data_IF_951029611128
#
_entry.id   IF_951029611128
#
_cell.length_a   1.000
_cell.length_b   1.000
_cell.length_c   1.000
_cell.angle_alpha   90.00
_cell.angle_beta   90.00
_cell.angle_gamma   90.00
#
_symmetry.space_group_name_H-M   'P 1'
#
loop_
_entity.id
_entity.type
_entity.pdbx_description
1 polymer ?
#
# COMPACT_ATOMS: atom_id res chain seq x y z
N UNK A 1 -9.14 4.16 2.84
CA UNK A 1 -8.46 3.38 3.73
C UNK A 1 -7.94 2.12 3.34
N UNK A 2 -6.96 1.78 3.40
CA UNK A 2 -6.77 0.27 3.04
C UNK A 2 -7.36 -0.35 4.15
N UNK A 3 -7.55 -1.68 3.21
CA UNK A 3 -8.12 -2.71 4.28
C UNK A 3 -9.45 -3.08 4.91
N UNK A 4 -10.13 -2.53 4.72
CA UNK A 4 -11.37 -2.44 4.88
C UNK A 4 -12.53 -3.13 4.22
N UNK A 5 -11.89 -4.04 3.28
CA UNK A 5 -12.82 -5.19 3.15
C UNK A 5 -13.47 -4.89 1.13
N UNK A 6 -13.14 -3.39 0.69
CA UNK A 6 -13.76 -3.02 -0.50
C UNK A 6 -13.73 -4.02 -1.58
N UNK A 7 -12.10 -4.49 -2.07
CA UNK A 7 -11.82 -5.16 -2.84
C UNK A 7 -12.58 -6.64 -2.98
N UNK A 8 -12.66 -7.12 -1.20
CA UNK A 8 -13.26 -8.71 -0.97
C UNK A 8 -14.95 -8.71 -1.27
N UNK A 9 -15.21 -7.83 -1.14
CA UNK A 9 -16.55 -7.52 -0.85
C UNK A 9 -17.36 -7.21 -2.29
N UNK A 10 -16.59 -6.43 -3.00
CA UNK A 10 -16.63 -6.68 -4.72
C UNK A 10 -16.46 -7.87 -5.25
N UNK A 11 -15.31 -8.19 -4.81
CA UNK A 11 -14.84 -9.63 -5.75
C UNK A 11 -16.46 -10.71 -5.54
N UNK A 12 -16.71 -10.88 -4.09
CA UNK A 12 -17.63 -11.83 -3.75
C UNK A 12 -18.81 -12.00 -4.48
N UNK A 13 -19.41 -9.74 -3.95
CA UNK A 13 -20.62 -10.01 -4.92
C UNK A 13 -20.86 -10.22 -6.18
N UNK A 14 -19.73 -10.07 -6.80
CA UNK A 14 -19.56 -10.03 -8.15
C UNK A 14 -19.64 -11.67 -8.94
N UNK A 15 -18.91 -12.11 -7.79
CA UNK A 15 -18.90 -13.66 -8.67
C UNK A 15 -20.47 -14.21 -7.91
N UNK A 16 -21.04 -13.91 -6.96
CA UNK A 16 -22.66 -14.29 -6.82
C UNK A 16 -23.45 -13.65 -8.11
N UNK A 17 -23.16 -12.38 -8.51
CA UNK A 17 -24.07 -11.81 -9.19
C UNK A 17 -23.55 -12.98 -10.98
N UNK A 18 -22.44 -13.41 -11.04
CA UNK A 18 -22.39 -14.32 -12.10
C UNK A 18 -23.16 -15.38 -11.47
N UNK A 19 -23.44 -16.08 -10.81
CA UNK A 19 -23.59 -17.43 -10.12
C UNK A 19 -25.37 -16.99 -10.55
N UNK A 20 -26.23 -15.94 -10.22
CA UNK A 20 -27.63 -15.87 -10.34
C UNK A 20 -27.83 -15.58 -11.87
N UNK A 21 -26.52 -14.96 -12.56
CA UNK A 21 -26.56 -14.32 -14.01
C UNK A 21 -26.53 -15.80 -14.49
N UNK A 22 -26.14 -16.46 -14.82
CA UNK A 22 -26.27 -18.18 -15.02
C UNK A 22 -27.16 -18.54 -14.85
N UNK A 23 -28.13 -18.58 -13.59
CA UNK A 23 -29.49 -19.68 -13.56
C UNK A 23 -30.33 -18.47 -14.56
N UNK A 24 -30.59 -16.85 -14.37
CA UNK A 24 -31.51 -16.51 -15.28
C UNK A 24 -31.39 -16.38 -16.52
N UNK A 25 -30.18 -16.97 -16.73
CA UNK A 25 -29.73 -16.80 -18.63
C UNK A 25 -29.18 -15.25 -19.07
N UNK A 26 -28.93 -14.60 -17.74
CA UNK A 26 -28.44 -13.12 -18.19
C UNK A 26 -27.29 -13.35 -19.03
N UNK A 27 -26.90 -12.55 -20.23
CA UNK A 27 -25.83 -12.50 -20.56
C UNK A 27 -24.51 -11.36 -19.61
N UNK A 28 -23.71 -11.59 -18.70
CA UNK A 28 -23.41 -11.03 -18.26
C UNK A 28 -21.72 -11.34 -18.30
N UNK A 29 -20.92 -10.08 -18.33
CA UNK A 29 -19.65 -10.38 -18.61
C UNK A 29 -18.96 -9.38 -17.72
N UNK A 30 -18.03 -9.87 -16.55
CA UNK A 30 -17.61 -9.03 -15.42
C UNK A 30 -15.98 -9.82 -15.75
N UNK A 31 -15.31 -8.31 -15.73
CA UNK A 31 -13.86 -7.77 -15.72
C UNK A 31 -13.36 -7.35 -14.46
N UNK A 32 -12.40 -7.49 -13.92
CA UNK A 32 -11.91 -7.27 -12.99
C UNK A 32 -10.54 -6.90 -13.07
N UNK A 33 -10.10 -5.42 -13.01
CA UNK A 33 -8.70 -4.78 -13.09
C UNK A 33 -7.99 -4.46 -11.65
N UNK A 34 -6.77 -5.07 -11.51
CA UNK A 34 -6.17 -3.78 -10.67
C UNK A 34 -5.71 -2.92 -11.07
N UNK A 35 -5.81 -1.52 -11.19
CA UNK A 35 -5.18 -0.34 -11.73
C UNK A 35 -3.70 -0.30 -11.27
N UNK A 36 -3.21 -0.34 -9.99
CA UNK A 36 -1.75 -0.50 -9.56
C UNK A 36 -0.45 -1.26 -10.35
N UNK A 37 -1.26 -2.37 -10.45
CA UNK A 37 -0.35 -3.68 -11.23
C UNK A 37 0.05 -2.61 -13.08
N UNK A 38 1.15 -2.36 -13.06
CA UNK A 38 2.02 -1.47 -14.33
C UNK A 38 1.90 -2.16 -15.15
N UNK A 39 1.94 -3.64 -15.69
CA UNK A 39 1.72 -4.56 -16.45
C UNK A 39 0.51 -4.53 -17.27
N UNK A 40 -0.93 -3.95 -16.26
CA UNK A 40 -2.24 -4.12 -16.80
C UNK A 40 -2.16 -2.47 -16.96
N UNK A 41 -2.53 -1.59 -16.08
CA UNK A 41 -2.67 0.21 -16.03
C UNK A 41 -2.65 0.89 -15.82
N UNK A 42 -1.02 0.89 -17.01
CA UNK A 42 0.10 2.10 -16.41
C UNK A 42 0.09 3.05 -17.61
N UNK A 43 -1.07 2.95 -18.63
CA UNK A 43 -1.20 3.56 -19.39
C UNK A 43 -2.62 3.27 -19.79
N UNK A 44 -3.07 4.10 -20.83
CA UNK A 44 -4.72 3.71 -21.33
C UNK A 44 -4.77 2.39 -22.14
N UNK A 45 -4.05 2.35 -23.09
CA UNK A 45 -3.31 1.70 -24.22
C UNK A 45 -3.56 -0.11 -23.04
N UNK A 46 -2.94 0.42 -22.29
CA UNK A 46 -2.22 -1.42 -21.47
C UNK A 46 -4.11 -1.91 -21.04
N UNK A 47 -4.93 -0.64 -20.61
CA UNK A 47 -6.21 -1.43 -19.68
C UNK A 47 -7.15 -1.73 -21.16
N UNK A 48 -6.79 -1.01 -22.29
CA UNK A 48 -7.56 -1.32 -22.98
C UNK A 48 -7.38 -2.39 -23.82
N UNK A 49 -6.06 -2.77 -23.97
CA UNK A 49 -5.54 -3.78 -24.55
C UNK A 49 -5.72 -5.65 -23.62
N UNK A 50 -5.90 -5.23 -22.21
CA UNK A 50 -6.17 -6.26 -20.95
C UNK A 50 -7.63 -6.29 -21.47
N UNK A 51 -8.97 -5.19 -21.56
CA UNK A 51 -10.20 -5.35 -21.39
C UNK A 51 -10.38 -6.19 -22.79
N UNK A 52 -9.97 -5.96 -24.14
CA UNK A 52 -9.83 -6.65 -25.60
C UNK A 52 -9.70 -8.32 -25.23
N UNK A 53 -8.80 -8.60 -24.58
CA UNK A 53 -8.00 -9.60 -23.76
C UNK A 53 -9.17 -10.25 -23.54
N UNK A 54 -9.44 -10.07 -22.45
CA UNK A 54 -10.57 -10.47 -21.59
C UNK A 54 -12.09 -11.39 -22.48
N UNK A 55 -11.93 -10.47 -23.41
CA UNK A 55 -12.94 -10.66 -25.01
C UNK A 55 -12.28 -11.79 -26.16
N UNK A 56 -11.45 -12.10 -25.44
CA UNK A 56 -10.31 -13.22 -26.41
C UNK A 56 -9.79 -12.62 -27.38
N UNK A 57 -9.56 -11.14 -27.56
CA UNK A 57 -9.35 -10.33 -28.77
C UNK A 57 -7.63 -9.91 -28.21
N UNK A 58 -6.58 -9.91 -28.71
CA UNK A 58 -4.99 -9.63 -28.75
C UNK A 58 -4.87 -8.57 -28.89
N UNK A 59 -4.36 -7.57 -28.75
CA UNK A 59 -4.05 -6.36 -29.66
C UNK A 59 -2.44 -6.49 -28.83
N UNK A 60 -1.31 -6.04 -30.12
CA UNK A 60 0.28 -6.22 -29.94
C UNK A 60 0.15 -5.13 -29.00
N UNK A 61 1.62 -5.47 -28.32
CA UNK A 61 2.18 -4.48 -27.24
C UNK A 61 3.00 -3.06 -27.48
N UNK A 62 2.34 -2.59 -29.10
CA UNK A 62 2.83 -1.35 -29.61
C UNK A 62 2.27 -1.16 -31.21
N UNK A 63 2.54 -0.25 -31.52
CA UNK A 63 2.23 0.21 -32.66
C UNK A 63 1.07 0.27 -33.50
N UNK A 64 -0.22 -0.01 -32.64
CA UNK A 64 -1.71 0.78 -32.83
C UNK A 64 -1.66 2.20 -32.14
N UNK A 65 -2.21 3.15 -32.91
CA UNK A 65 -2.82 4.21 -32.48
C UNK A 65 -3.86 3.92 -30.81
N UNK A 66 -3.92 5.11 -30.34
CA UNK A 66 -4.85 4.48 -29.25
C UNK A 66 -6.17 5.00 -29.53
N UNK A 67 -6.81 5.67 -30.47
CA UNK A 67 -7.79 6.10 -30.79
C UNK A 67 -7.97 4.25 -31.50
N UNK A 68 -7.45 4.00 -32.52
CA UNK A 68 -7.54 2.64 -33.37
C UNK A 68 -8.12 1.92 -32.11
N UNK A 69 -7.33 1.46 -31.04
CA UNK A 69 -7.87 0.60 -30.05
C UNK A 69 -9.03 0.62 -29.46
N UNK A 70 -9.43 2.36 -28.96
CA UNK A 70 -10.87 2.43 -29.05
C UNK A 70 -11.88 1.78 -30.15
N UNK A 71 -11.79 2.44 -31.15
CA UNK A 71 -12.20 2.16 -32.22
C UNK A 71 -13.06 0.29 -31.96
N UNK A 72 -11.55 -0.52 -31.76
CA UNK A 72 -11.85 -1.64 -31.76
C UNK A 72 -12.61 -2.03 -30.68
N UNK A 73 -12.30 -1.26 -29.45
CA UNK A 73 -12.77 -1.90 -28.11
C UNK A 73 -14.37 -1.68 -28.41
N UNK A 74 -14.76 -0.65 -29.16
CA UNK A 74 -16.31 -0.21 -29.33
C UNK A 74 -17.15 -1.37 -30.03
N UNK A 75 -16.47 -1.59 -31.12
CA UNK A 75 -16.83 -2.86 -31.84
C UNK A 75 -17.41 -3.93 -31.19
N UNK A 76 -16.46 -4.59 -30.78
CA UNK A 76 -16.01 -5.96 -29.74
C UNK A 76 -17.36 -5.60 -28.52
N UNK A 77 -17.68 -4.61 -27.66
CA UNK A 77 -18.39 -4.38 -27.41
C UNK A 77 -20.15 -4.31 -27.65
N UNK A 78 -20.37 -3.67 -29.47
CA UNK A 78 -21.21 -3.89 -29.42
C UNK A 78 -22.03 -5.03 -30.67
N UNK A 79 -20.41 -6.02 -30.80
CA UNK A 79 -21.15 -7.55 -31.40
C UNK A 79 -22.09 -8.29 -31.05
N UNK A 80 -22.14 -8.11 -29.58
CA UNK A 80 -23.16 -9.16 -28.99
C UNK A 80 -24.09 -8.57 -27.57
N UNK A 81 -25.32 -8.83 -27.90
CA UNK A 81 -26.26 -8.16 -26.52
C UNK A 81 -26.01 -8.50 -25.56
N UNK A 82 -25.19 -7.93 -24.55
CA UNK A 82 -24.89 -8.22 -23.06
C UNK A 82 -24.43 -7.18 -22.52
N UNK A 83 -24.29 -7.54 -21.24
CA UNK A 83 -23.90 -6.75 -19.74
C UNK A 83 -22.87 -6.69 -19.29
N UNK A 84 -21.97 -5.21 -19.51
CA UNK A 84 -20.69 -5.96 -18.63
C UNK A 84 -20.27 -5.02 -17.54
N UNK A 85 -19.99 -5.56 -16.65
CA UNK A 85 -19.43 -4.78 -15.78
C UNK A 85 -17.88 -4.81 -14.96
N UNK A 86 -17.42 -3.83 -15.57
CA UNK A 86 -16.15 -3.49 -15.21
C UNK A 86 -15.91 -2.64 -13.86
N UNK A 87 -15.32 -3.66 -12.95
CA UNK A 87 -14.42 -3.34 -12.17
C UNK A 87 -13.40 -3.04 -12.42
N UNK A 88 -12.67 -1.51 -11.11
CA UNK A 88 -11.85 -0.95 -11.42
C UNK A 88 -11.03 -0.93 -10.27
N UNK A 89 -10.09 -1.87 -9.57
CA UNK A 89 -9.65 -1.62 -8.44
C UNK A 89 -8.45 -0.61 -8.46
N UNK A 90 -8.37 -0.05 -7.11
CA UNK A 90 -7.47 0.74 -6.60
C UNK A 90 -7.10 1.93 -8.10
N UNK A 91 -8.44 2.06 -8.58
CA UNK A 91 -8.52 3.46 -9.55
C UNK A 91 -7.37 4.80 -9.50
N UNK A 92 -7.93 4.69 -7.94
CA UNK A 92 -6.70 6.37 -7.75
C UNK A 92 -5.29 6.41 -8.44
N UNK A 93 -4.53 5.07 -8.72
CA UNK A 93 -3.70 4.61 -9.37
C UNK A 93 -3.88 5.16 -10.81
N UNK A 94 -4.93 4.46 -11.44
CA UNK A 94 -5.08 4.80 -12.66
C UNK A 94 -4.68 5.82 -13.23
N UNK A 95 -5.76 7.02 -12.57
CA UNK A 95 -5.83 8.47 -12.70
C UNK A 95 -4.27 9.05 -12.42
N UNK A 96 -3.50 8.93 -11.86
CA UNK A 96 -2.54 9.17 -11.27
C UNK A 96 -1.23 9.32 -12.45
N UNK A 97 -1.42 7.84 -13.62
CA UNK A 97 -0.48 7.28 -13.86
C UNK A 97 -0.88 7.94 -15.55
N UNK A 98 -1.85 8.01 -15.69
CA UNK A 98 -2.83 7.99 -17.00
C UNK A 98 -3.69 9.12 -17.55
N UNK A 99 -4.14 9.65 -16.24
CA UNK A 99 -5.51 10.79 -16.56
C UNK A 99 -6.79 9.91 -16.83
N UNK A 100 -8.14 10.89 -16.89
CA UNK A 100 -9.35 10.43 -16.60
C UNK A 100 -9.95 9.88 -18.35
N UNK A 101 -9.20 9.81 -18.83
CA UNK A 101 -9.79 10.36 -20.28
C UNK A 101 -10.16 8.52 -20.95
N UNK A 102 -9.65 7.55 -20.33
CA UNK A 102 -10.83 6.24 -20.27
C UNK A 102 -11.96 6.40 -19.47
N UNK A 103 -11.94 6.94 -19.03
CA UNK A 103 -13.47 7.06 -17.94
C UNK A 103 -14.35 7.86 -18.51
N UNK A 104 -13.20 8.97 -19.07
CA UNK A 104 -14.46 9.86 -20.27
C UNK A 104 -15.14 8.93 -21.44
N UNK A 105 -14.07 8.38 -21.77
CA UNK A 105 -14.55 7.79 -23.46
C UNK A 105 -15.72 6.30 -22.94
N UNK A 106 -15.35 5.72 -21.60
CA UNK A 106 -16.29 4.33 -21.30
C UNK A 106 -17.55 5.27 -20.74
N UNK A 107 -17.52 6.34 -20.31
CA UNK A 107 -18.78 6.72 -19.44
C UNK A 107 -19.90 7.23 -20.69
N UNK A 108 -19.38 7.87 -21.79
CA UNK A 108 -19.72 8.58 -22.81
C UNK A 108 -20.13 7.95 -24.34
N UNK A 109 -19.83 6.64 -24.14
CA UNK A 109 -20.06 5.85 -25.02
C UNK A 109 -21.91 5.39 -25.24
N UNK A 110 -21.82 5.75 -26.64
CA UNK A 110 -23.30 5.17 -26.73
C UNK A 110 -23.29 3.85 -27.77
N UNK A 111 -23.36 2.45 -27.33
CA UNK A 111 -23.74 0.97 -26.95
C UNK A 111 -25.14 1.09 -28.04
N UNK A 112 -25.32 0.04 -28.60
CA UNK A 112 -26.55 0.29 -29.17
C UNK A 112 -26.99 -1.43 -28.76
N UNK A 113 -26.17 -2.31 -28.16
CA UNK A 113 -26.40 -3.88 -27.87
C UNK A 113 -26.16 -3.76 -26.09
N UNK A 114 -24.94 -3.22 -26.11
CA UNK A 114 -24.18 -3.37 -24.43
C UNK A 114 -24.68 -2.51 -23.68
N UNK A 115 -25.14 -2.72 -22.26
CA UNK A 115 -24.58 -1.73 -21.61
C UNK A 115 -23.67 -2.03 -20.42
N UNK A 116 -22.76 -0.87 -19.64
CA UNK A 116 -21.69 -0.76 -18.90
C UNK A 116 -22.33 -0.10 -17.73
N UNK A 117 -21.83 -0.93 -16.35
CA UNK A 117 -21.53 -0.61 -15.49
C UNK A 117 -20.50 -0.73 -14.96
N UNK A 118 -20.13 0.38 -14.31
CA UNK A 118 -18.84 0.53 -13.56
C UNK A 118 -18.57 0.67 -12.08
N UNK A 119 -17.35 -0.14 -11.43
CA UNK A 119 -17.38 0.37 -10.04
C UNK A 119 -15.76 0.28 -9.77
N UNK A 120 -15.44 1.83 -9.13
CA UNK A 120 -14.61 2.18 -9.19
C UNK A 120 -14.19 2.05 -7.83
N UNK A 121 -12.84 1.78 -6.89
CA UNK A 121 -12.55 0.98 -5.98
C UNK A 121 -11.22 1.88 -5.87
N UNK A 122 -11.22 3.20 -4.61
CA UNK A 122 -10.38 3.93 -4.53
C UNK A 122 -10.01 3.91 -3.41
N UNK A 123 -8.57 4.23 -2.63
CA UNK A 123 -8.23 4.43 -1.31
C UNK A 123 -8.52 6.00 -1.01
N UNK A 124 -8.57 6.69 -1.57
CA UNK A 124 -8.21 8.10 -1.36
C UNK A 124 -9.74 8.52 -1.77
N UNK A 125 -9.74 9.44 -0.35
CA UNK A 125 -11.52 10.00 -0.32
C UNK A 125 -11.46 11.19 -1.49
N UNK A 126 -10.47 11.65 -2.21
CA UNK A 126 -10.67 13.14 -2.86
C UNK A 126 -10.04 12.67 -4.67
N UNK A 127 -10.03 11.25 -4.99
CA UNK A 127 -9.50 11.14 -5.69
C UNK A 127 -10.99 12.09 -7.17
N UNK A 128 -12.30 11.58 -6.59
CA UNK A 128 -12.79 12.69 -7.62
C UNK A 128 -12.56 13.76 -7.39
N UNK A 129 -11.94 14.48 -7.25
CA UNK A 129 -11.40 16.13 -7.36
C UNK A 129 -10.60 15.88 -8.87
N UNK A 130 -10.03 14.90 -8.57
CA UNK A 130 -8.90 14.88 -10.23
C UNK A 130 -9.61 14.77 -11.04
N UNK A 131 -11.29 14.26 -10.77
CA UNK A 131 -11.74 13.67 -12.71
C UNK A 131 -12.46 15.16 -12.97
N UNK A 132 -12.34 15.41 -14.03
CA UNK A 132 -13.58 16.18 -15.43
C UNK A 132 -14.47 15.67 -14.25
N UNK A 133 -15.23 17.51 -14.36
CA UNK A 133 -17.09 17.03 -13.96
C UNK A 133 -17.96 16.67 -14.43
N UNK A 134 -17.59 16.31 -15.86
CA UNK A 134 -18.44 15.10 -16.55
C UNK A 134 -18.19 14.01 -15.93
N UNK A 135 -17.15 13.37 -15.75
CA UNK A 135 -16.85 12.19 -15.50
C UNK A 135 -16.83 11.78 -14.04
N UNK A 136 -16.78 12.90 -12.88
CA UNK A 136 -17.18 12.44 -11.86
C UNK A 136 -19.00 12.95 -11.76
N UNK A 137 -19.29 13.50 -13.02
CA UNK A 137 -20.96 13.33 -12.58
C UNK A 137 -21.81 12.00 -12.85
N UNK A 138 -20.97 11.17 -13.59
CA UNK A 138 -21.29 9.79 -14.01
C UNK A 138 -21.04 8.78 -13.32
N UNK A 139 -19.68 9.03 -12.52
CA UNK A 139 -19.36 7.96 -11.85
C UNK A 139 -19.72 8.37 -9.70
N UNK A 140 -20.31 9.37 -10.14
CA UNK A 140 -20.55 9.53 -8.38
C UNK A 140 -22.28 9.46 -8.18
N UNK A 141 -22.64 8.53 -9.04
CA UNK A 141 -24.05 8.48 -9.32
C UNK A 141 -24.46 7.77 -7.94
N UNK A 142 -23.51 6.70 -7.25
CA UNK A 142 -23.83 5.97 -6.20
C UNK A 142 -22.20 5.91 -5.59
N UNK A 143 -22.59 6.23 -4.08
CA UNK A 143 -21.20 6.35 -3.65
C UNK A 143 -21.07 5.32 -2.70
N UNK A 144 -20.40 4.27 -2.00
CA UNK A 144 -20.16 3.57 -0.83
C UNK A 144 -19.38 3.41 -0.07
N UNK A 145 -19.24 4.12 1.17
CA UNK A 145 -17.77 4.45 2.16
C UNK A 145 -17.95 3.40 2.91
N UNK A 146 -16.64 2.63 2.59
CA UNK A 146 -16.11 1.16 3.87
C UNK A 146 -15.27 2.15 5.07
N UNK A 147 -16.32 1.77 5.81
CA UNK A 147 -15.44 2.59 7.22
C UNK A 147 -13.98 1.91 8.08
N UNK A 148 -13.11 1.70 8.78
CA UNK A 148 -12.50 1.19 9.13
C UNK A 148 -13.47 0.25 9.91
N UNK A 149 -12.59 -0.86 10.26
CA UNK A 149 -13.04 -1.96 11.22
C UNK A 149 -13.36 -1.59 12.69
N UNK A 150 -13.96 -1.58 13.57
CA UNK A 150 -13.81 -1.28 15.10
C UNK A 150 -13.54 -2.78 15.31
N UNK A 151 -13.20 -2.38 16.86
CA UNK A 151 -12.61 -3.66 17.41
C UNK A 151 -13.26 -5.23 17.36
N UNK A 152 -14.66 -4.79 17.87
CA UNK A 152 -15.43 -6.09 17.50
C UNK A 152 -16.00 -6.90 16.49
N UNK A 153 -15.32 -6.02 15.13
CA UNK A 153 -15.66 -5.92 13.81
C UNK A 153 -14.54 -6.96 13.63
N UNK A 154 -13.46 -6.51 13.98
CA UNK A 154 -11.81 -7.41 13.69
C UNK A 154 -11.81 -8.48 14.52
N UNK A 155 -12.39 -8.71 15.87
CA UNK A 155 -12.28 -9.98 16.67
C UNK A 155 -13.07 -11.13 15.97
N UNK A 156 -14.57 -10.82 15.66
CA UNK A 156 -15.18 -11.52 14.92
C UNK A 156 -14.68 -12.14 13.44
N UNK A 157 -14.24 -10.86 12.77
CA UNK A 157 -13.38 -11.43 11.25
C UNK A 157 -11.96 -12.61 11.83
N UNK A 158 -11.47 -12.27 12.84
CA UNK A 158 -10.25 -13.18 12.92
C UNK A 158 -10.84 -14.35 13.89
N UNK A 159 -12.03 -14.46 14.78
CA UNK A 159 -12.07 -15.68 15.48
C UNK A 159 -12.79 -16.59 14.26
N UNK A 160 -13.65 -16.19 13.02
CA UNK A 160 -13.86 -16.72 12.36
C UNK A 160 -13.02 -17.41 11.70
N UNK A 161 -11.71 -16.80 11.41
CA UNK A 161 -10.41 -17.05 10.54
C UNK A 161 -9.54 -17.88 11.66
N UNK A 162 -9.82 -18.49 12.76
CA UNK A 162 -9.06 -18.25 13.84
C UNK A 162 -9.40 -20.31 14.12
N UNK A 163 -10.01 -20.18 13.78
CA UNK A 163 -11.41 -21.57 13.55
C UNK A 163 -10.85 -22.11 12.54
N UNK A 164 -10.46 -21.35 11.64
CA UNK A 164 -10.33 -22.72 10.06
C UNK A 164 -8.43 -22.85 10.21
N UNK A 165 -7.66 -21.92 10.51
CA UNK A 165 -5.93 -22.04 11.16
C UNK A 165 -5.97 -22.89 12.09
N UNK A 166 -6.22 -22.20 13.37
CA UNK A 166 -5.81 -22.92 14.55
C UNK A 166 -6.37 -23.92 14.95
N UNK A 167 -6.16 -25.37 15.27
CA UNK A 167 -6.01 -26.28 16.32
C UNK A 167 -7.16 -26.06 17.47
N UNK A 168 -8.49 -27.05 17.52
CA UNK A 168 -9.32 -26.33 19.07
C UNK A 168 -8.49 -26.51 20.31
N UNK A 169 -8.63 -25.25 20.66
CA UNK A 169 -7.84 -24.78 21.99
C UNK A 169 -6.36 -24.42 22.26
N UNK A 170 -6.02 -24.06 20.95
CA UNK A 170 -4.48 -23.67 20.58
C UNK A 170 -4.62 -21.85 20.51
N UNK A 171 -6.06 -21.17 20.42
CA UNK A 171 -5.83 -20.00 20.84
C UNK A 171 -7.34 -19.57 21.33
N UNK A 172 -7.72 -18.65 22.65
CA UNK A 172 -8.89 -18.51 23.51
C UNK A 172 -8.89 -16.85 22.91
N UNK A 173 -10.34 -16.56 23.21
CA UNK A 173 -10.64 -15.51 22.82
C UNK A 173 -10.76 -13.88 23.03
N UNK A 174 -9.59 -14.49 24.34
CA UNK A 174 -8.95 -12.82 24.74
C UNK A 174 -8.06 -12.97 24.27
N UNK A 175 -7.09 -13.63 23.76
CA UNK A 175 -5.97 -13.50 22.78
C UNK A 175 -6.66 -12.93 21.29
N UNK A 176 -7.54 -13.21 21.03
CA UNK A 176 -8.33 -12.65 19.90
C UNK A 176 -8.26 -11.42 19.72
N UNK A 177 -9.47 -11.34 21.09
CA UNK A 177 -9.90 -9.54 21.45
C UNK A 177 -8.38 -8.96 21.34
N UNK A 178 -7.55 -9.39 22.02
CA UNK A 178 -6.41 -8.25 22.33
C UNK A 178 -5.95 -8.15 20.73
N UNK A 179 -5.63 -8.91 20.16
CA UNK A 179 -4.89 -8.69 18.83
C UNK A 179 -5.79 -7.51 18.00
N UNK A 180 -7.01 -7.53 17.97
CA UNK A 180 -8.62 -7.14 17.04
C UNK A 180 -8.07 -5.89 17.63
N UNK A 181 -8.61 -5.49 19.21
CA UNK A 181 -7.83 -4.24 20.18
C UNK A 181 -6.44 -3.72 18.88
N UNK A 182 -5.42 -4.22 18.85
CA UNK A 182 -4.12 -3.76 18.54
C UNK A 182 -4.44 -2.88 16.63
N UNK A 183 -4.55 -3.92 16.45
CA UNK A 183 -5.30 -3.39 14.81
C UNK A 183 -6.13 -2.28 15.02
N UNK A 184 -7.40 -2.30 15.41
CA UNK A 184 -8.51 -1.25 15.53
C UNK A 184 -7.56 -0.27 16.04
N UNK A 185 -7.25 0.57 16.54
CA UNK A 185 -6.20 1.49 17.46
C UNK A 185 -5.23 2.04 16.11
N UNK A 186 -4.36 1.38 15.51
CA UNK A 186 -3.88 1.47 14.54
C UNK A 186 -4.82 2.69 13.49
N UNK A 187 -5.62 1.65 12.95
CA UNK A 187 -6.43 2.33 11.40
C UNK A 187 -7.70 1.55 11.35
N UNK A 188 -8.04 0.20 12.08
CA UNK A 188 -8.64 -0.55 11.41
C UNK A 188 -8.35 -1.72 10.49
N UNK A 189 -7.34 -1.98 10.03
CA UNK A 189 -6.78 -2.70 8.53
C UNK A 189 -7.02 -3.73 9.17
N UNK A 190 -8.27 -4.76 8.95
CA UNK A 190 -7.90 -6.83 8.72
C UNK A 190 -6.77 -7.40 8.48
N UNK A 191 -6.45 -6.89 7.17
CA UNK A 191 -5.27 -7.61 7.06
C UNK A 191 -4.02 -7.52 7.95
N UNK A 192 -3.36 -6.26 8.73
CA UNK A 192 -2.81 -6.15 9.56
C UNK A 192 -3.04 -6.96 10.93
N UNK A 193 -4.72 -7.34 11.29
CA UNK A 193 -5.00 -8.00 12.22
C UNK A 193 -4.83 -9.52 12.00
N UNK A 194 -5.10 -9.94 11.39
CA UNK A 194 -4.40 -11.61 10.19
C UNK A 194 -3.08 -11.64 10.43
N UNK A 195 -2.35 -10.35 9.97
CA UNK A 195 -0.61 -10.95 10.00
C UNK A 195 0.01 -10.74 11.01
N UNK A 196 -0.80 -10.11 12.28
CA UNK A 196 -0.24 -9.93 13.82
C UNK A 196 -0.79 -11.37 14.25
N UNK A 197 -1.67 -12.29 13.99
CA UNK A 197 -1.92 -13.25 15.04
C UNK A 197 -1.32 -14.30 13.92
N UNK A 198 -1.40 -14.05 12.65
CA UNK A 198 -0.64 -15.39 12.03
C UNK A 198 1.30 -15.62 12.76
N UNK A 199 1.43 -14.27 12.98
CA UNK A 199 3.26 -13.98 13.38
C UNK A 199 2.81 -14.30 14.57
N UNK A 200 1.82 -14.02 15.45
CA UNK A 200 2.00 -14.55 17.09
C UNK A 200 1.74 -16.18 17.08
N UNK A 201 1.08 -16.98 15.85
CA UNK A 201 1.17 -18.30 16.14
C UNK A 201 2.39 -18.60 15.46
N UNK A 202 3.07 -18.59 14.98
CA UNK A 202 3.86 -18.64 14.71
C UNK A 202 5.48 -18.48 15.20
N UNK A 203 5.67 -17.45 16.56
CA UNK A 203 6.05 -17.93 17.67
C UNK A 203 5.52 -18.28 18.47
N UNK A 204 4.44 -18.40 18.81
CA UNK A 204 4.04 -20.06 19.76
C UNK A 204 4.83 -21.14 19.57
N UNK A 205 4.56 -21.65 17.80
CA UNK A 205 5.00 -22.79 17.21
C UNK A 205 6.93 -22.62 17.52
N UNK A 206 7.13 -21.77 17.26
CA UNK A 206 8.92 -21.70 17.59
C UNK A 206 9.52 -21.90 18.84
N UNK A 207 8.31 -21.56 19.55
CA UNK A 207 8.66 -21.99 21.16
C UNK A 207 8.18 -22.84 22.00
N UNK A 208 7.71 -24.15 20.69
CA UNK A 208 7.21 -25.26 20.92
C UNK A 208 6.15 -25.32 22.07
N UNK A 209 5.08 -23.92 21.92
CA UNK A 209 3.75 -23.72 22.66
C UNK A 209 2.60 -24.20 21.96
N UNK A 210 1.37 -25.05 22.99
CA UNK A 210 0.61 -25.42 22.54
C UNK A 210 -0.88 -24.17 22.32
N UNK A 211 -0.22 -23.24 22.82
CA UNK A 211 -1.30 -22.16 23.19
C UNK A 211 -0.51 -20.91 22.72
N UNK A 212 -1.58 -20.73 21.47
CA UNK A 212 -1.31 -18.48 21.38
C UNK A 212 -1.62 -18.14 22.72
N UNK A 213 -0.69 -16.87 23.06
CA UNK A 213 -1.63 -16.34 24.41
C UNK A 213 -0.82 -14.66 24.17
N UNK A 214 -1.74 -13.76 25.30
CA UNK A 214 -1.60 -12.68 24.97
C UNK A 214 0.03 -11.69 24.64
N UNK A 215 0.48 -12.84 25.47
CA UNK A 215 2.32 -12.39 25.30
C UNK A 215 2.80 -12.47 23.95
N UNK A 216 2.33 -13.78 23.20
CA UNK A 216 2.49 -13.70 21.70
C UNK A 216 2.50 -12.68 20.98
N UNK A 217 0.93 -12.35 21.30
CA UNK A 217 0.62 -10.74 20.59
C UNK A 217 1.15 -9.74 20.48
N UNK A 218 2.33 -9.58 21.55
CA UNK A 218 2.92 -8.50 22.03
C UNK A 218 4.00 -8.72 21.16
N UNK A 219 4.95 -9.38 21.77
CA UNK A 219 6.10 -10.39 20.38
C UNK A 219 5.91 -10.07 19.16
N UNK A 220 4.93 -10.30 18.80
CA UNK A 220 4.43 -10.33 17.34
C UNK A 220 4.27 -8.70 16.97
N UNK A 221 3.77 -7.92 17.79
CA UNK A 221 3.11 -6.34 16.81
C UNK A 221 4.92 -5.44 17.36
N UNK A 222 5.85 -6.43 18.34
CA UNK A 222 7.08 -5.64 18.26
C UNK A 222 7.74 -6.13 16.80
N UNK A 223 7.87 -7.65 17.23
CA UNK A 223 8.39 -8.36 15.71
C UNK A 223 8.15 -8.09 14.43
N UNK A 224 6.79 -7.34 14.49
CA UNK A 224 6.33 -6.94 13.18
C UNK A 224 7.11 -5.43 12.88
N UNK A 225 6.96 -4.73 13.74
CA UNK A 225 7.84 -3.41 13.99
C UNK A 225 9.16 -2.95 13.59
N UNK A 226 9.95 -3.97 14.30
CA UNK A 226 11.23 -3.97 14.16
C UNK A 226 11.93 -4.29 12.49
N UNK A 227 11.14 -6.06 12.26
CA UNK A 227 11.10 -6.33 10.63
C UNK A 227 10.95 -5.13 9.48
N UNK A 228 10.05 -4.28 9.51
CA UNK A 228 9.46 -3.00 9.09
C UNK A 228 10.61 -2.24 8.66
N UNK A 229 11.13 -1.72 9.94
CA UNK A 229 12.16 -0.61 10.02
C UNK A 229 13.38 -1.81 9.11
N UNK A 230 13.79 -2.31 9.68
CA UNK A 230 14.69 -3.07 8.66
C UNK A 230 14.66 -3.24 7.47
N UNK A 231 13.32 -3.74 7.12
CA UNK A 231 13.06 -4.10 5.18
C UNK A 231 13.19 -2.50 4.64
N UNK A 232 12.77 -1.47 5.56
CA UNK A 232 12.47 0.50 4.90
C UNK A 232 14.37 0.80 4.76
N UNK A 233 15.42 0.57 6.08
CA UNK A 233 16.47 0.75 5.93
C UNK A 233 17.08 -0.16 4.94
N UNK A 234 17.17 -1.37 4.64
CA UNK A 234 18.05 -2.28 3.92
C UNK A 234 17.65 -1.64 2.51
N UNK A 235 16.36 -1.15 2.00
CA UNK A 235 15.64 -1.15 0.61
C UNK A 235 15.88 0.39 0.36
N UNK A 236 16.72 1.57 0.83
CA UNK A 236 16.98 2.75 1.15
C UNK A 236 18.17 2.38 -0.01
N UNK A 237 18.33 4.06 -1.11
CA UNK A 237 19.64 4.15 -1.88
C UNK A 237 20.93 4.44 -0.85
N UNK A 238 22.22 4.17 -1.29
CA UNK A 238 23.39 4.41 -0.53
C UNK A 238 23.42 5.53 0.24
N UNK A 239 23.52 6.46 -0.57
CA UNK A 239 23.46 8.14 -0.15
C UNK A 239 22.01 8.43 1.43
N UNK A 240 21.22 7.78 1.38
CA UNK A 240 20.38 7.24 2.17
C UNK A 240 21.02 6.80 3.48
N UNK A 241 21.56 5.63 3.20
CA UNK A 241 22.23 4.48 4.30
C UNK A 241 23.08 5.62 4.69
N UNK A 242 24.57 6.39 3.99
CA UNK A 242 25.25 6.89 4.34
C UNK A 242 24.81 7.88 5.50
N UNK A 243 23.61 8.46 5.31
CA UNK A 243 23.08 9.98 6.52
C UNK A 243 22.27 8.95 7.50
N UNK A 244 22.05 8.08 7.47
CA UNK A 244 21.46 7.34 8.51
C UNK A 244 22.44 6.49 9.51
N UNK A 245 23.52 5.96 8.71
CA UNK A 245 24.45 5.78 9.32
C UNK A 245 24.90 7.05 10.03
N UNK A 246 25.20 7.79 9.56
CA UNK A 246 25.62 9.18 10.40
C UNK A 246 25.00 9.75 11.77
N UNK A 247 23.46 9.64 11.15
CA UNK A 247 22.82 9.76 12.04
C UNK A 247 22.87 8.66 13.83
N UNK A 248 22.94 7.83 12.98
CA UNK A 248 22.69 6.72 14.27
C UNK A 248 24.19 6.97 14.81
N UNK A 249 25.16 7.42 14.26
CA UNK A 249 26.73 7.42 14.97
C UNK A 249 26.58 8.72 15.75
N UNK A 250 26.00 9.77 15.22
CA UNK A 250 26.16 10.89 16.66
C UNK A 250 25.45 10.60 17.67
N UNK A 251 24.24 10.32 17.60
CA UNK A 251 23.22 10.00 18.47
C UNK A 251 23.49 9.21 19.55
N UNK A 252 24.64 8.95 20.36
CA UNK A 252 25.23 8.24 21.48
C UNK A 252 24.46 9.01 22.72
N UNK A 253 22.84 9.37 23.10
CA UNK A 253 22.09 9.38 23.49
C UNK A 253 21.83 10.75 23.80
N UNK A 254 21.75 11.46 22.87
CA UNK A 254 21.28 13.28 22.97
C UNK A 254 21.09 13.27 21.57
N UNK A 255 20.27 14.27 21.71
CA UNK A 255 19.99 15.38 19.96
C UNK A 255 21.14 15.76 19.78
N UNK A 256 21.13 15.70 18.21
CA UNK A 256 21.87 16.18 17.70
C UNK A 256 21.48 17.23 16.49
N UNK A 257 22.22 17.93 15.95
CA UNK A 257 22.03 18.36 14.84
C UNK A 257 22.07 18.48 13.48
N UNK A 258 21.60 18.98 12.33
CA UNK A 258 21.68 18.49 10.97
C UNK A 258 23.43 18.93 10.85
N UNK A 259 23.64 20.09 11.20
CA UNK A 259 25.34 20.18 10.98
C UNK A 259 26.39 19.39 11.51
N UNK A 260 25.92 18.36 12.47
CA UNK A 260 26.95 17.53 13.08
C UNK A 260 26.56 15.81 12.14
N UNK A 261 25.50 15.69 11.79
CA UNK A 261 25.00 14.33 10.71
C UNK A 261 25.94 14.71 9.87
N UNK A 262 26.10 15.83 9.04
CA UNK A 262 26.46 16.45 7.96
C UNK A 262 28.11 16.61 7.94
N UNK A 263 28.82 16.42 9.28
CA UNK A 263 30.14 16.35 9.12
C UNK A 263 30.24 15.20 9.39
N UNK A 264 29.74 14.22 10.12
CA UNK A 264 30.16 12.45 9.52
C UNK A 264 29.67 12.23 8.38
N UNK A 265 28.93 12.83 7.74
CA UNK A 265 28.43 11.96 6.27
C UNK A 265 29.67 12.05 5.75
N UNK A 266 30.28 13.57 5.37
CA UNK A 266 30.90 13.52 4.64
C UNK A 266 32.59 13.24 4.61
N UNK A 267 32.35 13.09 6.10
CA UNK A 267 33.86 12.32 6.39
C UNK A 267 33.64 10.89 6.02
N UNK A 268 32.07 10.38 5.48
CA UNK A 268 32.14 8.86 5.42
C UNK A 268 32.35 8.70 4.05
N UNK A 269 31.84 9.55 3.11
CA UNK A 269 31.73 10.20 1.99
C UNK A 269 33.51 9.58 1.58
N UNK A 270 34.02 10.62 2.15
CA UNK A 270 35.58 10.41 1.77
C UNK A 270 36.24 8.80 1.59
N UNK A 271 35.58 8.12 2.77
CA UNK A 271 35.92 7.10 3.31
C UNK A 271 35.72 5.62 2.64
N UNK A 272 34.37 6.27 1.93
CA UNK A 272 33.80 4.79 1.03
C UNK A 272 34.09 5.46 -0.34
N UNK A 273 34.54 6.27 -0.61
CA UNK A 273 35.16 7.04 -2.27
C UNK A 273 33.65 7.26 -2.82
N UNK A 274 32.73 8.02 -1.84
CA UNK A 274 31.12 8.27 -2.13
C UNK A 274 31.37 9.74 -3.01
N UNK A 275 30.81 10.53 -3.59
CA UNK A 275 30.36 12.04 -3.94
C UNK A 275 29.38 12.57 -2.92
N UNK A 276 30.25 13.17 -1.71
CA UNK A 276 28.77 14.41 -1.11
C UNK A 276 27.99 15.11 -1.46
N UNK A 277 26.43 14.96 -0.72
CA UNK A 277 25.70 15.82 -1.85
C UNK A 277 26.19 16.98 -0.71
N UNK A 278 24.88 18.15 -0.86
CA UNK A 278 24.55 19.40 -0.78
C UNK A 278 24.31 19.41 0.59
N UNK A 279 24.47 19.91 2.18
CA UNK A 279 24.11 20.12 3.35
C UNK A 279 22.48 20.38 3.07
N UNK A 280 21.97 21.05 1.92
CA UNK A 280 20.46 21.13 1.62
C UNK A 280 19.42 19.56 1.29
N UNK A 281 20.27 18.79 1.03
CA UNK A 281 20.13 17.84 0.06
C UNK A 281 19.55 16.73 1.75
N UNK A 282 21.02 16.69 2.20
CA UNK A 282 21.09 15.72 3.91
C UNK A 282 19.44 16.48 4.29
N UNK A 283 19.38 17.27 4.78
CA UNK A 283 17.96 18.12 4.94
C UNK A 283 16.84 17.48 4.66
N UNK A 284 17.05 17.24 3.10
CA UNK A 284 15.83 16.62 2.50
C UNK A 284 15.53 15.03 2.90
N UNK A 285 16.64 14.69 2.87
CA UNK A 285 16.50 13.09 3.08
C UNK A 285 16.21 13.46 4.79
N UNK A 286 17.18 13.70 5.70
CA UNK A 286 16.17 13.59 7.33
C UNK A 286 14.62 13.76 7.19
N UNK A 287 13.83 14.83 6.64
CA UNK A 287 12.66 14.89 6.85
C UNK A 287 11.96 13.50 5.69
N UNK A 288 12.59 13.02 4.91
CA UNK A 288 12.19 11.98 4.63
C UNK A 288 12.39 10.72 5.50
N UNK A 289 13.16 10.64 6.09
CA UNK A 289 13.10 10.00 7.84
C UNK A 289 12.29 10.09 8.81
N UNK A 290 12.16 11.37 8.90
CA UNK A 290 10.53 11.83 9.71
C UNK A 290 9.43 11.34 9.47
N UNK A 291 9.60 11.77 7.99
CA UNK A 291 8.31 10.90 7.51
C UNK A 291 7.79 9.50 7.63
N UNK A 292 8.93 8.68 7.23
CA UNK A 292 9.06 7.20 7.43
C UNK A 292 9.20 6.61 8.92
N UNK A 293 9.35 7.89 9.88
CA UNK A 293 9.41 7.31 11.38
C UNK A 293 10.44 6.80 12.01
N UNK A 294 11.72 6.84 11.08
CA UNK A 294 13.28 6.28 11.66
C UNK A 294 13.97 7.20 12.48
N UNK A 295 13.70 8.72 12.22
CA UNK A 295 13.81 9.64 12.64
C UNK A 295 13.03 10.96 13.48
N UNK A 296 13.21 11.93 14.80
CA UNK A 296 12.22 13.11 14.65
C UNK A 296 13.25 13.94 14.37
N UNK A 297 12.71 14.93 13.52
CA UNK A 297 13.28 16.33 13.66
C UNK A 297 12.20 16.99 13.93
N UNK A 298 12.87 18.15 15.43
CA UNK A 298 12.33 18.93 15.54
C UNK A 298 13.23 20.36 15.31
N UNK A 299 12.05 21.23 14.69
CA UNK A 299 12.73 22.61 14.49
C UNK A 299 12.88 23.87 16.24
N UNK A 300 13.72 23.76 16.50
CA UNK A 300 14.40 25.17 17.49
C UNK A 300 14.75 26.02 16.78
N UNK A 301 14.15 27.08 17.77
CA UNK A 301 14.51 28.86 17.29
C UNK A 301 15.50 28.89 18.85
N UNK A 302 16.93 29.48 17.93
CA UNK A 302 18.16 29.69 19.03
C UNK A 302 18.00 31.10 19.23
N UNK A 303 17.08 32.14 18.88
CA UNK A 303 16.97 33.45 18.78
C UNK A 303 17.69 34.03 17.96
N UNK A 304 18.84 34.80 18.46
CA UNK A 304 20.02 35.52 17.57
C UNK A 304 20.80 34.51 16.62
N UNK A 305 21.01 33.34 16.86
CA UNK A 305 21.90 32.19 16.65
C UNK A 305 20.95 31.31 15.00
N UNK A 306 19.96 31.75 14.95
CA UNK A 306 19.16 31.31 13.83
C UNK A 306 18.21 30.25 14.10
N UNK A 307 17.25 28.98 13.47
CA UNK A 307 17.00 28.12 13.58
C UNK A 307 17.64 26.87 13.40
N UNK A 308 17.35 25.83 14.32
CA UNK A 308 18.16 24.45 13.75
C UNK A 308 17.46 23.78 13.89
N UNK A 309 17.25 22.42 13.43
CA UNK A 309 16.31 21.06 13.53
C UNK A 309 17.63 20.46 14.51
N UNK A 310 16.84 19.77 15.53
CA UNK A 310 17.24 18.74 16.83
C UNK A 310 16.40 17.94 15.89
N UNK A 311 17.55 16.57 15.99
CA UNK A 311 17.23 15.27 15.45
C UNK A 311 17.24 14.23 16.65
N UNK A 312 16.56 13.77 17.29
CA UNK A 312 16.06 12.33 17.94
C UNK A 312 16.14 10.96 16.87
N UNK A 313 17.30 9.98 16.85
CA UNK A 313 16.84 8.61 16.66
C UNK A 313 15.09 7.98 16.95
N UNK A 314 14.74 7.75 16.65
CA UNK A 314 12.97 7.27 17.00
C UNK A 314 13.17 5.40 16.61
N UNK A 315 14.15 4.83 16.30
CA UNK A 315 14.56 3.50 16.13
C UNK A 315 14.94 3.10 17.39
N UNK A 316 14.22 1.81 18.03
CA UNK A 316 14.52 1.04 19.08
C UNK A 316 15.96 0.95 19.20
N UNK A 317 16.50 1.22 20.65
CA UNK A 317 18.12 0.99 20.71
C UNK A 317 18.72 -0.72 20.36
N UNK A 318 17.47 -1.34 20.24
CA UNK A 318 18.30 -2.74 20.21
C UNK A 318 18.34 -3.28 18.69
N UNK A 319 17.89 -2.43 17.96
CA UNK A 319 17.73 -2.53 16.61
C UNK A 319 19.51 -1.16 15.75
N UNK A 320 19.48 -0.12 16.83
CA UNK A 320 20.44 0.57 15.94
C UNK A 320 21.70 -0.46 15.83
N UNK A 321 22.44 -1.08 16.97
CA UNK A 321 23.59 -1.90 16.43
C UNK A 321 23.40 -2.66 15.49
N UNK A 322 22.55 -3.54 14.96
CA UNK A 322 22.22 -4.78 13.99
C UNK A 322 22.03 -3.79 12.99
N UNK A 323 21.56 -2.66 12.70
CA UNK A 323 21.32 -1.48 11.40
C UNK A 323 22.50 -1.53 11.35
N UNK A 324 23.51 -0.61 12.39
CA UNK A 324 24.58 0.04 11.88
C UNK A 324 25.73 -1.22 10.81
N UNK A 325 25.60 -2.39 11.73
CA UNK A 325 26.53 -3.69 11.40
C UNK A 325 26.08 -3.59 9.77
N UNK A 326 24.57 -3.67 9.26
CA UNK A 326 23.83 -3.68 8.07
C UNK A 326 24.50 -2.99 6.90
N UNK A 327 23.92 -1.51 7.35
CA UNK A 327 24.56 -0.65 7.02
C UNK A 327 25.92 -0.39 6.24
N UNK A 328 27.09 -0.82 7.21
CA UNK A 328 28.21 -0.54 7.35
C UNK A 328 29.09 -1.26 6.40
N UNK A 329 28.38 -2.92 6.31
CA UNK A 329 28.68 -3.56 4.93
C UNK A 329 28.37 -2.94 3.79
N UNK A 330 26.99 -2.68 3.74
CA UNK A 330 26.45 -1.94 2.29
C UNK A 330 27.09 -0.88 1.89
N UNK A 331 27.71 -0.14 2.71
CA UNK A 331 28.96 1.02 2.06
C UNK A 331 30.06 0.69 2.43
N UNK A 332 30.61 -0.45 2.44
CA UNK A 332 31.95 -1.24 2.47
C UNK A 332 32.82 -0.04 3.31
N UNK A 333 32.04 -0.10 4.43
CA UNK A 333 33.07 0.75 6.10
C UNK A 333 33.98 -0.33 6.54
N UNK A 334 33.79 -1.50 6.46
CA UNK A 334 34.36 -3.03 6.72
C UNK A 334 34.92 -4.02 5.91
#
# INVERSE_FOLDING_TARGET
KTGTGKTLTTKYTSQQMQEVAKQKNIPLKIIFVNCKLKKIADTEYRLLSYILKEYGKEIPFTGIPTDDVYARFYEILDEKPHQLLLILDEIDELIKKAGDEFLYNITRIELKKTKICIVGISNDLNFTDRLDARVRSSMSEEEIIFPPYDADQIFQILQERAKQAFQEGAIDDATIAKCAAYAAREHGDARKALDLLRVAGELAERQEQKKVTTEHIDQAEEKIEKDKIIDIVKNQPLQYKLVLYSALSTARNKSTSTGEIYSIYESLCKRTNNRPLTQRRISDIIADFDIQGLIKATVISKGRYGRTREIEISIPPILTAKLKDSISKDINLT
#
